data_IF_980293457597
#
_entry.id   IF_980293457597
#
_cell.length_a   1.000
_cell.length_b   1.000
_cell.length_c   1.000
_cell.angle_alpha   90.00
_cell.angle_beta   90.00
_cell.angle_gamma   90.00
#
_symmetry.space_group_name_H-M   'P 1'
#
loop_
_entity.id
_entity.type
_entity.pdbx_description
1 polymer ?
#
# COMPACT_ATOMS: atom_id res chain seq x y z
N UNK A 1 16.27 11.15 15.46
CA UNK A 1 14.88 11.09 15.51
C UNK A 1 14.22 9.90 14.83
N UNK A 2 12.84 9.22 15.34
CA UNK A 2 12.52 8.45 14.09
C UNK A 2 11.49 8.90 13.72
N UNK A 3 11.43 8.85 12.04
CA UNK A 3 10.45 8.96 10.78
C UNK A 3 10.05 8.32 10.48
N UNK A 4 8.69 8.56 10.03
CA UNK A 4 7.37 7.45 9.22
C UNK A 4 7.54 8.18 7.89
N UNK A 5 7.67 7.56 6.89
CA UNK A 5 7.16 8.23 5.50
C UNK A 5 6.14 7.13 5.11
N UNK A 6 4.55 7.96 5.04
CA UNK A 6 3.45 7.06 4.79
C UNK A 6 3.15 7.43 3.69
N UNK A 7 3.31 6.44 2.42
CA UNK A 7 3.10 6.54 1.26
C UNK A 7 2.13 5.59 0.48
N UNK A 8 0.70 5.85 -0.61
CA UNK A 8 0.05 5.55 -0.51
C UNK A 8 0.14 4.24 -1.17
N UNK A 9 1.33 4.65 -2.12
CA UNK A 9 1.90 3.67 -3.42
C UNK A 9 0.54 3.25 -4.74
N UNK A 10 0.99 3.49 -5.76
CA UNK A 10 0.41 3.44 -7.04
C UNK A 10 -0.26 2.21 -8.01
N UNK A 11 0.47 0.80 -7.74
CA UNK A 11 0.38 0.09 -7.86
C UNK A 11 1.48 -0.38 -9.62
N UNK A 12 0.91 -0.44 -10.57
CA UNK A 12 1.17 -0.92 -11.53
C UNK A 12 1.73 0.23 -12.39
N UNK A 13 1.48 1.43 -11.80
CA UNK A 13 1.37 2.83 -12.16
C UNK A 13 2.75 3.43 -11.77
N UNK A 14 3.02 4.43 -13.14
CA UNK A 14 4.78 4.95 -12.65
C UNK A 14 3.95 5.97 -12.00
N UNK A 15 4.49 6.75 -10.57
CA UNK A 15 3.81 7.72 -9.79
C UNK A 15 5.14 8.29 -9.30
N UNK A 16 4.92 9.62 -9.94
CA UNK A 16 5.87 10.82 -9.47
C UNK A 16 6.20 10.96 -7.84
N UNK A 17 4.74 10.67 -7.01
CA UNK A 17 5.53 11.10 -5.26
C UNK A 17 5.46 9.53 -4.80
N UNK A 18 5.62 8.36 -5.31
CA UNK A 18 6.13 7.17 -4.74
C UNK A 18 7.90 7.31 -5.26
N UNK A 19 8.68 7.91 -6.60
CA UNK A 19 9.83 7.92 -6.72
C UNK A 19 10.20 9.35 -5.64
N UNK A 20 9.14 10.10 -5.91
CA UNK A 20 9.80 11.43 -4.45
C UNK A 20 10.14 10.71 -3.31
N UNK A 21 8.67 10.19 -2.52
CA UNK A 21 9.05 9.64 -1.23
C UNK A 21 10.12 8.55 -1.12
N UNK A 22 10.20 7.59 -1.71
CA UNK A 22 11.27 6.68 -2.05
C UNK A 22 12.77 7.29 -1.96
N UNK A 23 12.74 8.30 -2.91
CA UNK A 23 14.41 9.25 -2.66
C UNK A 23 14.53 10.04 -1.39
N UNK A 24 13.02 10.02 -0.78
CA UNK A 24 13.69 10.79 0.51
C UNK A 24 13.74 10.39 1.36
N UNK A 25 13.26 8.33 1.61
CA UNK A 25 13.38 7.71 2.69
C UNK A 25 14.96 7.28 2.66
N UNK A 26 15.85 6.94 0.97
CA UNK A 26 16.82 6.57 0.76
C UNK A 26 17.81 7.78 1.32
N UNK A 27 17.67 8.92 1.14
CA UNK A 27 18.00 10.40 1.71
C UNK A 27 18.38 10.67 3.13
N UNK A 28 17.42 10.71 4.25
CA UNK A 28 17.14 10.79 5.20
C UNK A 28 17.74 9.75 5.89
N UNK A 29 17.63 8.04 5.40
CA UNK A 29 18.68 6.61 6.03
C UNK A 29 20.29 7.53 5.82
N UNK A 30 20.80 7.87 4.42
CA UNK A 30 21.81 8.16 4.63
C UNK A 30 22.32 9.25 5.10
N UNK A 31 21.31 10.09 5.82
CA UNK A 31 21.43 11.25 6.99
C UNK A 31 21.66 10.73 8.14
N UNK A 32 21.54 9.26 8.44
CA UNK A 32 21.52 8.63 9.62
C UNK A 32 20.18 8.83 10.54
N UNK A 33 19.23 8.86 9.95
CA UNK A 33 18.13 9.18 10.50
C UNK A 33 17.20 7.63 10.42
N UNK A 34 17.09 7.06 11.53
CA UNK A 34 16.26 6.11 11.37
C UNK A 34 15.37 6.28 10.89
N UNK A 35 14.24 5.85 9.55
CA UNK A 35 12.96 6.14 8.86
C UNK A 35 12.13 4.90 8.54
N UNK A 36 11.36 4.20 9.04
CA UNK A 36 10.46 3.87 8.13
C UNK A 36 9.49 4.11 7.21
N UNK A 37 9.11 3.12 5.71
CA UNK A 37 8.78 3.88 5.47
C UNK A 37 7.30 2.26 5.00
N UNK A 38 6.26 3.42 5.01
CA UNK A 38 4.99 2.45 5.59
C UNK A 38 4.41 2.82 4.01
N UNK A 39 4.01 1.58 3.29
CA UNK A 39 3.40 1.70 2.52
C UNK A 39 1.86 1.08 2.65
N UNK A 40 0.46 1.98 2.29
CA UNK A 40 -0.46 1.70 2.40
C UNK A 40 -1.47 0.89 1.50
N UNK A 41 -1.86 1.44 0.08
CA UNK A 41 -2.56 0.26 -0.32
C UNK A 41 -2.14 -0.28 -1.22
N UNK A 42 -1.25 -0.33 -2.41
CA UNK A 42 -0.92 -1.00 -3.36
C UNK A 42 0.63 -0.82 -2.70
N UNK A 43 1.45 -2.09 -3.71
CA UNK A 43 2.94 -1.94 -3.76
C UNK A 43 3.30 -0.65 -4.71
N UNK A 44 4.69 -0.68 -4.61
CA UNK A 44 4.85 0.60 -5.65
C UNK A 44 5.93 0.69 -6.63
N UNK A 45 5.55 0.60 -8.15
CA UNK A 45 6.16 0.32 -9.27
C UNK A 45 7.59 1.19 -8.92
N UNK A 46 8.99 1.28 -8.95
CA UNK A 46 10.08 1.93 -9.03
C UNK A 46 11.11 1.36 -9.86
N UNK A 47 11.77 2.12 -10.21
CA UNK A 47 13.32 1.70 -10.96
C UNK A 47 14.23 1.48 -9.70
N UNK A 48 14.31 2.34 -9.08
CA UNK A 48 15.32 2.20 -7.47
C UNK A 48 15.11 1.24 -6.42
N UNK A 49 15.85 0.70 -5.65
CA UNK A 49 15.68 0.30 -4.70
C UNK A 49 14.33 0.53 -4.21
N UNK A 50 13.53 -0.51 -3.53
CA UNK A 50 12.24 0.23 -2.79
C UNK A 50 12.80 -0.03 -1.51
N UNK A 51 12.43 1.04 -0.83
CA UNK A 51 12.75 1.55 0.19
C UNK A 51 11.26 1.17 0.97
N UNK A 52 10.44 0.26 1.22
CA UNK A 52 9.39 -0.21 1.82
C UNK A 52 9.33 -1.18 1.88
N UNK A 53 10.54 -2.13 0.75
CA UNK A 53 10.73 -3.50 1.14
C UNK A 53 11.18 -4.36 2.66
N UNK A 54 10.08 -5.48 2.93
CA UNK A 54 9.99 -5.96 4.31
C UNK A 54 9.20 -5.24 5.29
N UNK A 55 8.44 -4.11 5.00
CA UNK A 55 7.14 -3.70 5.95
C UNK A 55 6.21 -3.99 5.40
N UNK A 56 5.57 -4.35 5.82
CA UNK A 56 3.66 -4.71 5.39
C UNK A 56 2.78 -3.61 4.99
N UNK A 57 2.56 -3.45 3.69
CA UNK A 57 1.37 -2.96 3.42
C UNK A 57 -0.21 -2.86 4.30
N UNK A 58 -0.69 -1.61 4.69
CA UNK A 58 -1.08 -1.61 6.13
C UNK A 58 -2.33 -1.46 5.75
N UNK A 59 -3.24 -0.54 4.69
CA UNK A 59 -4.15 -0.47 4.39
C UNK A 59 -4.50 -1.22 3.07
N UNK A 60 -4.53 -1.74 3.14
CA UNK A 60 -4.68 -2.83 2.14
C UNK A 60 -5.89 -2.80 1.65
N UNK A 61 -5.93 -1.76 0.03
CA UNK A 61 -7.67 -1.43 -0.38
C UNK A 61 -8.44 -2.80 -1.11
N UNK A 62 -8.07 -4.07 -1.13
CA UNK A 62 -8.74 -5.33 -0.82
C UNK A 62 -9.08 -5.50 0.50
N UNK A 63 -8.49 -5.63 1.54
CA UNK A 63 -9.18 -5.87 2.29
C UNK A 63 -9.96 -4.56 3.48
N UNK A 64 -10.17 -3.28 2.80
CA UNK A 64 -10.86 -2.32 3.44
C UNK A 64 -12.02 -2.84 2.68
N UNK A 65 -12.27 -3.00 0.94
CA UNK A 65 -13.60 -3.37 0.38
C UNK A 65 -14.54 -4.38 1.00
N UNK A 66 -13.60 -5.52 1.21
CA UNK A 66 -13.93 -6.95 1.87
C UNK A 66 -14.72 -6.65 3.29
N UNK A 67 -14.21 -5.93 4.12
CA UNK A 67 -14.15 -5.43 5.28
C UNK A 67 -15.83 -4.55 5.56
N UNK A 68 -15.84 -3.90 4.46
CA UNK A 68 -16.68 -2.98 3.80
C UNK A 68 -18.31 -3.96 3.65
N UNK A 69 -17.83 -4.87 2.74
CA UNK A 69 -18.77 -5.36 1.89
C UNK A 69 -19.74 -6.73 2.65
N UNK A 70 -18.94 -7.47 3.81
CA UNK A 70 -18.94 -8.68 4.25
C UNK A 70 -19.12 -8.72 5.60
N UNK A 71 -19.78 -8.83 6.94
CA UNK A 71 -19.50 -8.79 8.17
C UNK A 71 -18.79 -9.92 8.45
N UNK A 72 -18.85 -11.11 7.25
CA UNK A 72 -18.10 -12.03 7.59
C UNK A 72 -16.06 -11.68 7.66
N UNK A 73 -16.21 -11.31 6.77
CA UNK A 73 -14.92 -11.13 6.27
C UNK A 73 -14.19 -10.42 7.43
N UNK A 74 -14.99 -9.23 7.78
CA UNK A 74 -14.58 -8.57 9.21
C UNK A 74 -14.17 -9.56 10.47
N UNK A 75 -15.11 -10.31 10.48
CA UNK A 75 -14.96 -11.21 11.67
C UNK A 75 -13.42 -12.55 10.94
N UNK A 76 -13.31 -12.48 10.27
CA UNK A 76 -11.81 -13.17 9.14
C UNK A 76 -11.21 -13.50 10.63
N UNK A 77 -10.22 -14.57 9.88
CA UNK A 77 -8.82 -15.11 11.36
C UNK A 77 -8.03 -14.15 9.89
N UNK A 78 -6.57 -13.47 11.57
CA UNK A 78 -5.81 -12.51 10.46
C UNK A 78 -4.88 -13.30 9.80
N UNK A 79 -4.46 -14.53 9.19
CA UNK A 79 -3.65 -15.59 8.20
C UNK A 79 -4.69 -14.24 6.94
N UNK A 80 -6.31 -14.66 6.65
CA UNK A 80 -6.82 -14.35 5.32
C UNK A 80 -6.63 -12.94 5.22
N UNK A 81 -6.34 -11.89 6.11
CA UNK A 81 -6.01 -10.55 5.66
C UNK A 81 -4.75 -10.43 5.82
N UNK A 82 -3.98 -10.69 6.28
CA UNK A 82 -2.20 -11.32 6.23
C UNK A 82 -2.01 -11.75 4.81
N UNK A 83 -2.93 -12.56 3.97
CA UNK A 83 -3.04 -13.15 2.27
C UNK A 83 -2.94 -12.06 1.38
N UNK A 84 -4.49 -11.30 1.96
CA UNK A 84 -4.75 -10.56 1.17
C UNK A 84 -4.19 -9.44 1.03
N UNK A 85 -3.62 -8.52 2.53
CA UNK A 85 -2.74 -8.14 1.86
C UNK A 85 -1.24 -8.29 1.83
N UNK A 86 -0.87 -9.50 1.25
CA UNK A 86 0.77 -9.96 0.49
C UNK A 86 0.65 -9.11 -0.58
N UNK A 87 2.28 -8.53 -0.77
CA UNK A 87 2.82 -7.77 -2.32
C UNK A 87 2.25 -8.47 -2.95
N UNK A 88 2.34 -9.76 -3.04
CA UNK A 88 2.22 -10.74 -4.69
C UNK A 88 0.68 -10.46 -4.69
N UNK A 89 -0.47 -10.64 -3.74
CA UNK A 89 -2.01 -10.00 -4.33
C UNK A 89 -2.18 -8.92 -4.79
N UNK A 90 -1.38 -8.05 -3.98
CA UNK A 90 -1.52 -6.47 -3.96
C UNK A 90 -0.98 -6.12 -5.91
N UNK A 91 0.20 -6.79 -5.85
CA UNK A 91 0.27 -6.91 -7.01
C UNK A 91 -0.20 -7.52 -8.10
N UNK A 92 -1.01 -8.18 -8.26
CA UNK A 92 -2.31 -8.86 -8.90
C UNK A 92 -3.09 -8.15 -9.42
N UNK A 93 -3.50 -7.46 -7.87
CA UNK A 93 -4.83 -7.26 -7.95
C UNK A 93 -4.53 -5.45 -8.76
N UNK A 94 -3.35 -4.89 -8.78
CA UNK A 94 -2.99 -3.90 -9.08
C UNK A 94 -3.33 -3.40 -10.50
N UNK A 95 -3.06 -4.37 -11.44
CA UNK A 95 -3.47 -4.61 -12.92
C UNK A 95 -4.73 -4.61 -12.89
N UNK A 96 -5.37 -4.25 -12.31
CA UNK A 96 -6.87 -4.08 -12.42
C UNK A 96 -7.52 -2.85 -11.54
N UNK A 97 -7.14 -2.39 -10.69
CA UNK A 97 -7.19 -1.08 -10.52
C UNK A 97 -7.49 0.07 -11.43
N UNK A 98 -7.37 0.04 -12.46
CA UNK A 98 -7.66 1.36 -13.22
C UNK A 98 -8.68 0.67 -14.14
N UNK A 99 -9.65 0.22 -13.56
CA UNK A 99 -11.12 -0.32 -14.19
C UNK A 99 -12.05 -0.04 -13.11
N UNK A 100 -11.85 0.52 -11.54
CA UNK A 100 -12.23 0.79 -10.40
C UNK A 100 -12.77 2.54 -10.80
N UNK A 101 -14.12 2.51 -10.96
CA UNK A 101 -15.39 3.95 -11.10
C UNK A 101 -15.15 4.21 -9.29
N UNK A 102 -15.42 5.35 -9.09
CA UNK A 102 -15.56 5.99 -8.03
C UNK A 102 -17.05 5.70 -7.26
N UNK A 103 -18.07 6.04 -8.28
CA UNK A 103 -19.46 5.61 -8.12
C UNK A 103 -19.36 3.60 -7.55
N UNK A 104 -18.80 3.28 -7.87
CA UNK A 104 -18.92 1.42 -7.32
C UNK A 104 -18.20 1.76 -6.06
N UNK A 105 -17.23 2.26 -5.28
CA UNK A 105 -16.61 2.92 -4.10
C UNK A 105 -17.29 3.64 -3.70
N UNK A 106 -17.62 4.76 -3.44
CA UNK A 106 -18.14 5.96 -2.74
C UNK A 106 -18.57 5.71 -1.53
N UNK A 107 -19.23 4.63 -1.29
CA UNK A 107 -19.60 4.25 0.36
C UNK A 107 -18.79 4.01 1.26
N UNK A 108 -17.37 3.34 1.05
CA UNK A 108 -16.04 3.49 1.42
C UNK A 108 -15.86 4.70 2.35
N UNK A 109 -15.90 5.93 1.69
CA UNK A 109 -15.83 7.58 2.52
C UNK A 109 -16.63 7.42 3.70
N UNK A 110 -17.73 6.99 3.71
CA UNK A 110 -18.88 7.29 5.02
C UNK A 110 -18.63 6.74 6.28
#
# INVERSE_FOLDING_TARGET
MNLVQITPGAGGMFCGNCFRDNALVRALRQAGHPTLMVTLYLPMTLEDQDQSAGNPIFFSGVNVYLDQRSALFRKGPAWLHRLLASRRVLTWAARRAAKTRAADVGDLTL
#
